data_IF_137324286360
#
_entry.id   IF_137324286360
#
_cell.length_a   1.000
_cell.length_b   1.000
_cell.length_c   1.000
_cell.angle_alpha   90.00
_cell.angle_beta   90.00
_cell.angle_gamma   90.00
#
_symmetry.space_group_name_H-M   'P 1'
#
loop_
_entity.id
_entity.type
_entity.pdbx_description
1 polymer ?
#
# COMPACT_ATOMS: atom_id res chain seq x y z
N UNK A 1 -17.70 -15.76 25.77
CA UNK A 1 -19.11 -16.39 25.67
C UNK A 1 -19.89 -15.06 26.41
N UNK A 2 -19.60 -13.22 25.49
CA UNK A 2 -20.47 -12.66 26.62
C UNK A 2 -22.21 -13.08 26.61
N UNK A 3 -22.84 -12.90 27.93
CA UNK A 3 -24.41 -12.87 28.04
C UNK A 3 -24.89 -12.29 26.98
N UNK A 4 -24.73 -12.16 25.66
CA UNK A 4 -25.52 -11.95 24.60
C UNK A 4 -26.61 -11.08 24.30
N UNK A 5 -27.43 -11.99 24.63
CA UNK A 5 -28.75 -12.11 23.99
C UNK A 5 -29.72 -11.34 25.72
N UNK A 6 -29.32 -11.35 26.94
CA UNK A 6 -29.76 -11.29 27.87
C UNK A 6 -29.58 -9.91 28.07
N UNK A 7 -28.23 -9.07 28.38
CA UNK A 7 -27.69 -7.93 28.32
C UNK A 7 -28.32 -7.18 27.12
N UNK A 8 -27.82 -7.68 26.48
CA UNK A 8 -28.60 -6.58 24.87
C UNK A 8 -30.22 -6.42 24.84
N UNK A 9 -31.03 -7.46 25.12
CA UNK A 9 -32.44 -7.08 25.64
C UNK A 9 -32.48 -6.07 26.77
N UNK A 10 -31.55 -5.88 27.53
CA UNK A 10 -31.74 -5.07 28.94
C UNK A 10 -31.59 -3.68 28.43
N UNK A 11 -30.35 -3.22 27.87
CA UNK A 11 -29.89 -2.40 26.84
C UNK A 11 -30.71 -1.95 26.37
N UNK A 12 -31.52 -2.25 25.24
CA UNK A 12 -32.74 -1.95 24.10
C UNK A 12 -33.77 -1.03 24.90
N UNK A 13 -33.84 -1.81 26.05
CA UNK A 13 -35.18 -1.34 27.09
C UNK A 13 -34.73 0.31 27.60
N UNK A 14 -33.23 0.46 27.93
CA UNK A 14 -32.29 1.02 28.67
C UNK A 14 -32.08 2.39 27.57
N UNK A 15 -32.33 1.69 26.03
CA UNK A 15 -32.03 2.59 25.04
C UNK A 15 -33.26 3.13 24.25
N UNK A 16 -34.22 2.79 24.49
CA UNK A 16 -35.83 3.02 24.55
C UNK A 16 -36.20 4.07 25.30
N UNK A 17 -35.78 3.54 26.82
CA UNK A 17 -35.87 4.66 28.11
C UNK A 17 -35.26 6.05 27.96
N UNK A 18 -34.03 6.17 27.75
CA UNK A 18 -33.54 7.38 27.57
C UNK A 18 -33.76 8.40 26.41
N UNK A 19 -34.27 7.96 24.97
CA UNK A 19 -34.90 7.66 24.04
C UNK A 19 -35.76 8.62 24.40
N UNK A 20 -37.24 7.95 24.93
CA UNK A 20 -38.22 8.48 25.75
C UNK A 20 -38.36 9.36 26.33
N UNK A 21 -37.23 9.40 27.62
CA UNK A 21 -37.28 10.84 28.27
C UNK A 21 -36.56 11.90 27.88
N UNK A 22 -35.68 11.64 26.86
CA UNK A 22 -35.43 13.00 25.89
C UNK A 22 -36.74 13.48 25.05
N UNK A 23 -37.73 12.92 24.58
CA UNK A 23 -38.91 13.84 24.52
C UNK A 23 -40.42 13.63 25.22
N UNK A 24 -40.45 13.69 26.43
CA UNK A 24 -41.41 14.31 27.63
C UNK A 24 -40.96 15.54 28.25
N UNK A 25 -42.76 15.88 27.63
CA UNK A 25 -42.85 17.08 27.93
C UNK A 25 -43.24 17.55 29.67
N UNK A 26 -43.37 16.29 30.25
CA UNK A 26 -43.94 15.79 31.99
C UNK A 26 -42.93 16.25 32.33
N UNK A 27 -41.01 16.55 31.95
CA UNK A 27 -39.93 16.71 32.84
C UNK A 27 -40.13 18.24 33.01
N UNK A 28 -40.87 19.08 32.88
CA UNK A 28 -40.46 20.39 33.03
C UNK A 28 -41.50 20.93 34.50
N UNK A 29 -41.82 20.25 35.26
CA UNK A 29 -42.62 20.13 36.55
C UNK A 29 -41.70 19.30 38.18
N UNK A 30 -40.54 18.64 37.14
CA UNK A 30 -39.87 17.85 38.13
C UNK A 30 -38.81 18.66 38.57
N UNK A 31 -38.16 19.01 39.95
CA UNK A 31 -37.09 19.38 40.51
C UNK A 31 -35.77 19.11 39.81
N UNK A 32 -34.88 19.83 38.97
CA UNK A 32 -33.35 18.92 38.26
C UNK A 32 -32.92 18.50 39.62
N UNK A 33 -32.68 18.79 40.45
CA UNK A 33 -32.13 17.72 41.38
C UNK A 33 -32.57 16.08 41.62
N UNK A 34 -33.93 15.94 41.60
CA UNK A 34 -34.55 14.65 41.59
C UNK A 34 -34.09 13.95 40.37
N UNK A 35 -34.05 14.91 39.24
CA UNK A 35 -33.73 14.04 37.70
C UNK A 35 -32.16 13.48 37.78
N UNK A 36 -31.45 14.44 38.26
CA UNK A 36 -30.10 14.12 38.77
C UNK A 36 -29.86 13.04 39.23
N UNK A 37 -30.58 12.99 41.26
CA UNK A 37 -31.00 11.57 41.68
C UNK A 37 -31.21 10.72 40.87
N UNK A 38 -31.94 10.61 39.88
CA UNK A 38 -32.46 9.53 38.90
C UNK A 38 -32.27 9.16 38.07
N UNK A 39 -31.10 9.64 37.53
CA UNK A 39 -30.63 9.44 36.10
C UNK A 39 -28.98 8.95 36.86
N UNK A 40 -28.49 9.53 38.35
CA UNK A 40 -27.86 9.17 38.59
C UNK A 40 -27.74 7.30 38.95
N UNK A 41 -28.96 7.56 39.98
CA UNK A 41 -28.85 5.90 40.46
C UNK A 41 -29.34 4.95 39.30
N UNK A 42 -30.22 5.29 38.20
CA UNK A 42 -30.62 4.66 37.14
C UNK A 42 -29.05 4.21 36.03
N UNK A 43 -27.80 5.02 36.71
CA UNK A 43 -27.04 5.08 35.36
C UNK A 43 -25.55 4.21 36.50
N UNK A 44 -25.70 4.57 37.81
CA UNK A 44 -24.84 3.59 38.41
C UNK A 44 -24.03 2.12 38.41
N UNK A 45 -25.12 1.41 37.89
CA UNK A 45 -25.17 -0.01 38.07
C UNK A 45 -24.46 -0.08 36.66
N UNK A 46 -24.08 0.88 35.35
CA UNK A 46 -23.38 0.38 34.33
C UNK A 46 -22.82 1.29 34.12
N UNK A 47 -21.97 1.62 35.03
CA UNK A 47 -20.59 2.60 34.90
C UNK A 47 -19.12 1.62 34.52
N UNK A 48 -19.18 0.73 35.02
CA UNK A 48 -18.21 -0.39 35.12
C UNK A 48 -18.29 -0.70 33.80
N UNK A 49 -19.42 -0.95 33.12
CA UNK A 49 -19.33 -1.11 31.64
C UNK A 49 -19.30 -0.38 31.13
N UNK A 50 -19.09 0.64 31.50
CA UNK A 50 -19.57 1.80 30.13
C UNK A 50 -17.83 2.24 29.96
N UNK A 51 -17.20 2.65 31.30
CA UNK A 51 -15.50 2.24 31.28
C UNK A 51 -14.97 1.16 31.02
N UNK A 52 -15.23 -0.01 30.67
CA UNK A 52 -14.55 -1.28 30.19
C UNK A 52 -15.14 -1.67 28.73
N UNK A 53 -15.99 -0.52 27.93
CA UNK A 53 -17.18 -0.84 26.84
C UNK A 53 -15.87 -1.00 25.67
N UNK A 54 -14.86 0.15 25.30
CA UNK A 54 -13.74 -0.36 24.24
C UNK A 54 -13.45 -1.70 24.75
N UNK A 55 -13.07 -2.22 25.33
CA UNK A 55 -12.37 -2.95 26.08
C UNK A 55 -13.41 -4.80 25.22
N UNK A 56 -14.47 -4.73 25.18
CA UNK A 56 -15.23 -5.30 25.43
C UNK A 56 -15.61 -5.34 23.91
N UNK A 57 -15.40 -3.97 23.00
CA UNK A 57 -15.84 -4.75 21.51
C UNK A 57 -14.18 -4.56 20.95
N UNK A 58 -13.35 -4.30 21.15
CA UNK A 58 -12.35 -4.80 20.93
C UNK A 58 -12.05 -6.38 21.09
N UNK A 59 -12.33 -7.08 22.16
CA UNK A 59 -12.54 -8.57 21.95
C UNK A 59 -13.60 -9.54 20.84
N UNK A 60 -14.94 -8.11 20.79
CA UNK A 60 -15.60 -8.75 19.84
C UNK A 60 -15.10 -8.33 18.78
N UNK A 61 -14.30 -7.36 18.23
CA UNK A 61 -14.13 -7.12 16.58
C UNK A 61 -12.78 -8.72 16.68
N UNK A 62 -12.31 -8.53 17.64
CA UNK A 62 -11.07 -9.61 16.86
C UNK A 62 -11.67 -10.88 16.72
N UNK A 63 -12.72 -11.58 18.03
CA UNK A 63 -13.23 -12.57 17.32
C UNK A 63 -14.25 -12.41 15.66
N UNK A 64 -14.79 -11.55 15.42
CA UNK A 64 -15.41 -11.22 14.53
C UNK A 64 -14.23 -10.83 13.16
N UNK A 65 -12.90 -10.86 13.33
CA UNK A 65 -12.21 -10.84 12.59
C UNK A 65 -11.39 -12.30 11.98
N UNK A 66 -11.25 -12.73 13.65
CA UNK A 66 -11.17 -14.08 13.37
C UNK A 66 -11.59 -15.49 12.39
N UNK A 67 -13.30 -14.63 12.10
CA UNK A 67 -13.64 -15.61 11.17
C UNK A 67 -13.94 -15.43 10.07
N UNK A 68 -13.04 -13.89 9.45
CA UNK A 68 -13.06 -13.58 8.07
C UNK A 68 -11.68 -14.16 7.45
N UNK A 69 -12.20 -15.38 6.91
CA UNK A 69 -11.51 -16.22 6.12
C UNK A 69 -10.97 -15.38 4.68
N UNK A 70 -9.58 -15.66 4.81
CA UNK A 70 -8.63 -14.80 4.02
C UNK A 70 -7.92 -15.68 3.29
N UNK A 71 -7.63 -16.43 3.80
CA UNK A 71 -6.18 -17.25 3.02
C UNK A 71 -6.70 -18.82 2.95
N UNK A 72 -6.50 -19.51 1.73
CA UNK A 72 -6.78 -20.84 0.95
C UNK A 72 -5.23 -21.43 0.12
N UNK A 73 -5.32 -22.67 0.37
CA UNK A 73 -4.03 -23.43 -0.34
C UNK A 73 -4.04 -23.08 -2.11
N UNK A 74 -5.20 -22.48 -2.48
CA UNK A 74 -5.42 -21.67 -4.08
C UNK A 74 -5.37 -20.75 -4.16
N UNK A 75 -4.25 -19.93 -4.70
CA UNK A 75 -4.17 -18.14 -5.32
C UNK A 75 -5.34 -18.15 -5.73
N UNK A 76 -6.08 -18.54 -6.65
CA UNK A 76 -7.60 -17.61 -7.35
C UNK A 76 -8.49 -17.51 -6.06
N UNK A 77 -8.48 -18.10 -5.35
CA UNK A 77 -9.64 -18.30 -4.26
C UNK A 77 -9.03 -17.58 -3.22
N UNK A 78 -7.99 -17.04 -2.67
CA UNK A 78 -7.51 -16.60 -1.72
C UNK A 78 -7.73 -14.98 -1.82
N UNK A 79 -7.30 -15.12 -3.60
CA UNK A 79 -7.74 -13.51 -4.42
C UNK A 79 -9.08 -13.00 -4.06
N UNK A 80 -9.79 -13.77 -4.32
CA UNK A 80 -10.97 -13.88 -4.07
C UNK A 80 -11.99 -13.20 -2.89
N UNK A 81 -11.22 -14.11 -1.90
CA UNK A 81 -11.23 -13.79 -0.61
C UNK A 81 -10.66 -12.57 0.02
N UNK A 82 -9.95 -12.08 -0.58
CA UNK A 82 -9.15 -11.02 -0.19
C UNK A 82 -9.69 -9.84 -0.53
N UNK A 83 -10.92 -9.40 -1.96
CA UNK A 83 -11.93 -8.87 -2.60
C UNK A 83 -13.28 -9.21 -1.92
N UNK A 84 -13.68 -9.82 -1.36
CA UNK A 84 -14.50 -10.18 -0.57
C UNK A 84 -14.75 -9.53 0.56
N UNK A 85 -13.14 -9.60 1.48
CA UNK A 85 -13.27 -9.34 2.79
C UNK A 85 -13.54 -7.80 3.00
N UNK A 86 -12.90 -7.11 2.27
CA UNK A 86 -13.31 -5.62 2.32
C UNK A 86 -14.43 -4.98 2.34
N UNK A 87 -15.67 -5.53 1.64
CA UNK A 87 -17.00 -5.06 2.46
C UNK A 87 -17.70 -5.86 3.48
N UNK A 88 -16.95 -6.76 4.06
CA UNK A 88 -17.34 -7.35 5.07
C UNK A 88 -16.90 -6.81 6.41
N UNK A 89 -14.88 -6.52 6.64
CA UNK A 89 -14.50 -5.81 7.37
C UNK A 89 -15.09 -4.22 7.71
N UNK A 90 -15.60 -3.45 6.73
CA UNK A 90 -16.38 -2.51 6.29
C UNK A 90 -17.72 -2.48 7.55
N UNK A 91 -18.27 -3.49 7.04
CA UNK A 91 -19.62 -3.55 7.64
C UNK A 91 -19.78 -4.38 8.84
N UNK A 92 -18.81 -4.98 9.89
CA UNK A 92 -18.12 -5.17 11.05
C UNK A 92 -17.86 -3.87 11.92
N UNK A 93 -17.19 -2.76 11.32
CA UNK A 93 -16.57 -1.84 11.70
C UNK A 93 -17.93 -0.64 11.38
N UNK A 94 -18.97 -0.68 11.17
CA UNK A 94 -20.52 0.24 10.93
C UNK A 94 -20.88 -0.04 11.65
N UNK A 95 -21.16 -1.77 11.91
CA UNK A 95 -22.05 -1.97 13.42
C UNK A 95 -21.32 -1.71 14.47
N UNK A 96 -20.08 -1.87 14.60
CA UNK A 96 -19.41 -1.14 15.82
C UNK A 96 -19.52 0.04 16.50
N UNK A 97 -19.62 0.86 15.52
CA UNK A 97 -20.19 2.47 15.42
C UNK A 97 -21.48 2.60 15.96
N UNK A 98 -22.51 1.98 14.96
CA UNK A 98 -23.78 1.92 15.05
C UNK A 98 -24.20 1.31 16.97
N UNK A 99 -23.44 0.14 17.15
CA UNK A 99 -23.67 -0.69 18.80
C UNK A 99 -23.81 0.57 19.78
N UNK A 100 -21.85 1.39 19.48
CA UNK A 100 -21.77 2.52 20.17
C UNK A 100 -22.68 3.33 20.49
N UNK A 101 -23.33 4.09 19.07
CA UNK A 101 -24.52 4.95 19.34
C UNK A 101 -26.08 4.30 19.90
N UNK A 102 -26.03 3.19 19.59
CA UNK A 102 -27.11 2.51 20.76
C UNK A 102 -27.18 2.19 21.95
N UNK A 103 -25.85 1.99 22.61
CA UNK A 103 -25.66 1.63 23.38
C UNK A 103 -25.35 3.33 24.69
N UNK A 104 -24.33 3.95 24.04
CA UNK A 104 -23.98 4.92 24.98
C UNK A 104 -24.39 6.43 23.99
N UNK A 105 -25.25 6.18 23.22
CA UNK A 105 -25.66 7.50 22.77
C UNK A 105 -24.65 8.38 22.12
N UNK A 106 -23.26 7.51 21.76
CA UNK A 106 -21.98 8.04 20.80
C UNK A 106 -20.84 8.39 22.19
N UNK A 107 -21.48 8.10 23.63
CA UNK A 107 -20.40 8.84 24.62
C UNK A 107 -19.14 7.93 24.25
N UNK A 108 -18.89 7.30 24.57
CA UNK A 108 -17.86 6.56 24.41
C UNK A 108 -16.84 6.06 22.68
N UNK A 109 -17.50 7.38 21.85
CA UNK A 109 -17.02 7.11 20.64
C UNK A 109 -15.62 7.46 20.15
N UNK A 110 -15.01 8.21 20.95
CA UNK A 110 -13.42 8.48 21.28
C UNK A 110 -12.51 7.25 22.04
N UNK A 111 -12.91 6.74 22.45
CA UNK A 111 -12.24 5.47 23.10
C UNK A 111 -12.38 4.06 22.16
N UNK A 112 -13.24 4.13 21.15
CA UNK A 112 -13.93 3.16 20.22
C UNK A 112 -13.23 3.84 18.86
N UNK A 113 -12.43 4.89 18.41
CA UNK A 113 -11.60 5.50 17.35
C UNK A 113 -10.01 4.08 17.95
N UNK A 114 -9.38 4.40 18.93
CA UNK A 114 -8.57 3.79 18.99
C UNK A 114 -8.75 2.06 18.81
N UNK A 115 -10.01 1.48 19.26
CA UNK A 115 -10.14 0.15 19.01
C UNK A 115 -10.40 0.21 17.91
N UNK A 116 -10.94 0.72 16.60
CA UNK A 116 -11.22 0.49 15.13
C UNK A 116 -10.23 1.01 14.55
N UNK A 117 -9.33 1.57 15.09
CA UNK A 117 -7.61 1.57 14.77
C UNK A 117 -6.71 0.18 14.24
N UNK A 118 -6.86 -0.11 15.84
CA UNK A 118 -6.32 -1.80 16.02
C UNK A 118 -6.69 -2.64 14.91
N UNK A 119 -8.48 -2.43 15.26
CA UNK A 119 -8.99 -4.04 14.01
C UNK A 119 -8.43 -3.57 12.69
N UNK A 120 -8.22 -2.40 12.33
CA UNK A 120 -7.96 -1.94 10.70
C UNK A 120 -6.64 -2.05 10.86
N UNK A 121 -5.56 -2.33 11.36
CA UNK A 121 -4.32 -2.25 11.60
C UNK A 121 -3.96 -3.81 11.12
N UNK A 122 -4.70 -4.16 12.28
CA UNK A 122 -4.86 -5.98 12.52
C UNK A 122 -5.32 -6.33 11.07
N UNK A 123 -6.28 -6.12 10.69
CA UNK A 123 -6.51 -6.44 9.31
C UNK A 123 -5.95 -6.32 7.74
N UNK A 124 -5.19 -5.17 8.01
CA UNK A 124 -3.97 -4.94 7.46
C UNK A 124 -2.81 -5.38 6.97
N UNK A 125 -2.72 -5.94 8.44
CA UNK A 125 -1.72 -7.32 8.74
C UNK A 125 -2.37 -8.53 7.99
N UNK A 126 -3.36 -8.95 8.02
CA UNK A 126 -3.78 -10.42 7.72
C UNK A 126 -3.60 -10.04 6.32
N UNK A 127 -4.31 -9.13 5.56
CA UNK A 127 -3.82 -9.14 3.70
C UNK A 127 -2.16 -9.38 3.69
N UNK A 128 -1.56 -8.61 4.27
CA UNK A 128 -0.24 -8.52 4.07
C UNK A 128 0.94 -9.90 4.26
N UNK A 129 -0.35 -10.63 5.28
CA UNK A 129 0.15 -12.41 5.48
C UNK A 129 0.11 -13.25 4.47
N UNK A 130 -1.18 -13.01 3.80
CA UNK A 130 -2.08 -13.60 2.65
C UNK A 130 -1.18 -13.35 1.50
N UNK A 131 -0.54 -11.97 1.16
CA UNK A 131 -0.04 -11.55 -0.25
C UNK A 131 1.23 -12.40 -0.54
N UNK A 132 1.99 -11.98 1.41
CA UNK A 132 3.03 -12.95 1.04
C UNK A 132 2.92 -14.57 1.28
N UNK A 133 2.15 -15.05 1.59
CA UNK A 133 1.85 -16.28 1.57
C UNK A 133 2.19 -16.71 0.06
N UNK A 134 0.94 -15.80 -0.97
CA UNK A 134 0.75 -16.51 -2.58
C UNK A 134 2.33 -15.59 -3.34
N UNK A 135 2.84 -14.93 -2.73
CA UNK A 135 4.49 -14.70 -3.52
C UNK A 135 5.08 -16.18 -2.84
N UNK A 136 5.51 -16.47 -1.82
CA UNK A 136 6.12 -17.63 -1.01
C UNK A 136 5.82 -19.20 -2.17
N UNK A 137 4.42 -19.25 -2.26
CA UNK A 137 3.94 -20.48 -3.32
C UNK A 137 4.87 -20.40 -4.70
N UNK A 138 4.57 -19.25 -4.72
CA UNK A 138 5.20 -19.09 -6.19
C UNK A 138 6.51 -18.83 -6.42
N UNK A 139 7.70 -18.58 -5.23
CA UNK A 139 8.63 -18.08 -5.49
C UNK A 139 9.66 -19.37 -5.78
N UNK A 140 9.06 -20.49 -6.07
CA UNK A 140 9.82 -21.69 -6.43
C UNK A 140 10.05 -22.44 -8.00
N UNK A 141 9.02 -21.45 -8.76
CA UNK A 141 8.61 -21.73 -10.27
C UNK A 141 10.03 -20.82 -10.62
N UNK A 142 11.37 -21.08 -11.22
CA UNK A 142 12.20 -20.82 -11.47
C UNK A 142 11.90 -20.40 -12.88
N UNK A 143 12.60 -19.28 -12.94
CA UNK A 143 13.12 -18.08 -14.16
C UNK A 143 12.40 -18.22 -15.43
N UNK A 144 10.69 -18.82 -15.62
CA UNK A 144 10.02 -18.64 -16.58
C UNK A 144 9.01 -17.24 -16.40
N UNK A 145 8.40 -16.56 -17.22
CA UNK A 145 7.37 -16.15 -17.64
C UNK A 145 6.06 -16.43 -17.05
N UNK A 146 5.37 -16.10 -15.86
CA UNK A 146 4.12 -16.18 -15.55
C UNK A 146 3.44 -15.32 -15.94
N UNK A 147 2.53 -15.02 -17.16
CA UNK A 147 1.45 -13.87 -17.12
C UNK A 147 0.50 -14.29 -15.95
N UNK A 148 -0.24 -15.67 -16.14
CA UNK A 148 -1.03 -15.72 -14.83
C UNK A 148 -0.95 -15.18 -13.98
N UNK A 149 0.36 -15.67 -12.88
CA UNK A 149 0.99 -14.97 -11.56
C UNK A 149 0.87 -13.42 -12.16
N UNK A 150 0.99 -12.75 -12.93
CA UNK A 150 0.98 -11.01 -13.17
C UNK A 150 -0.11 -10.72 -13.31
N UNK A 151 -1.01 -11.04 -13.92
CA UNK A 151 -2.51 -11.00 -13.78
C UNK A 151 -2.73 -11.11 -12.63
N UNK A 152 -2.74 -12.23 -11.63
CA UNK A 152 -3.19 -12.23 -10.40
C UNK A 152 -2.60 -11.28 -9.55
N UNK A 153 -1.83 -10.24 -9.76
CA UNK A 153 -0.75 -9.24 -8.99
C UNK A 153 -1.41 -8.37 -9.03
N UNK A 154 -2.39 -8.11 -10.15
CA UNK A 154 -2.77 -6.60 -11.17
C UNK A 154 -3.58 -6.66 -10.42
N UNK A 155 -4.92 -8.01 -10.15
CA UNK A 155 -5.41 -7.98 -9.24
C UNK A 155 -5.40 -8.12 -8.00
N UNK A 156 -4.48 -7.84 -7.05
CA UNK A 156 -3.79 -7.74 -5.18
C UNK A 156 -3.85 -6.37 -5.45
N UNK A 157 -3.51 -5.46 -6.96
CA UNK A 157 -3.12 -4.16 -6.48
C UNK A 157 -4.33 -3.33 -7.17
N UNK A 158 -5.71 -4.09 -7.42
CA UNK A 158 -7.02 -3.60 -7.84
C UNK A 158 -7.82 -3.34 -6.22
N UNK A 159 -7.51 -4.63 -5.62
CA UNK A 159 -7.89 -5.04 -4.57
C UNK A 159 -7.46 -3.94 -3.24
N UNK A 160 -6.08 -3.66 -3.31
CA UNK A 160 -5.41 -2.36 -2.65
C UNK A 160 -6.05 -1.39 -2.81
N UNK A 161 -6.42 -0.84 -3.71
CA UNK A 161 -7.23 0.23 -4.60
C UNK A 161 -8.49 0.28 -3.57
N UNK A 162 -9.14 -0.64 -3.87
CA UNK A 162 -10.66 -0.68 -3.28
C UNK A 162 -10.22 -0.72 -1.50
N UNK A 163 -9.04 -1.12 -1.22
CA UNK A 163 -9.66 -0.88 0.49
C UNK A 163 -9.19 0.33 0.66
N UNK A 164 -8.42 0.80 0.41
CA UNK A 164 -7.80 2.36 0.04
C UNK A 164 -9.37 3.48 -0.20
N UNK A 165 -9.95 3.22 -0.75
CA UNK A 165 -10.77 4.10 -1.24
C UNK A 165 -12.40 3.67 -0.35
N UNK A 166 -12.39 2.58 -0.01
CA UNK A 166 -13.85 1.98 0.86
C UNK A 166 -12.70 2.79 2.40
N UNK A 167 -11.49 2.64 2.42
CA UNK A 167 -11.07 3.56 3.85
C UNK A 167 -11.43 4.95 4.04
N UNK A 168 -11.26 5.70 2.62
CA UNK A 168 -11.33 6.99 2.72
C UNK A 168 -12.40 7.50 2.81
N UNK A 169 -14.06 6.71 2.10
CA UNK A 169 -15.27 6.96 2.45
C UNK A 169 -15.68 6.51 3.98
N UNK A 170 -15.35 5.49 4.37
CA UNK A 170 -15.62 5.20 5.62
C UNK A 170 -15.22 6.29 6.95
N UNK A 171 -13.78 6.64 6.37
CA UNK A 171 -13.08 7.99 7.07
C UNK A 171 -14.22 9.11 7.40
N UNK A 172 -14.20 9.60 6.18
CA UNK A 172 -15.09 10.54 5.72
C UNK A 172 -16.63 10.48 6.07
N UNK A 173 -17.56 9.28 6.27
CA UNK A 173 -18.21 9.03 6.56
C UNK A 173 -18.50 9.41 8.61
N UNK A 174 -17.60 8.58 9.01
CA UNK A 174 -17.39 8.47 10.25
C UNK A 174 -17.39 10.21 10.59
N UNK A 175 -16.30 11.08 10.41
CA UNK A 175 -16.31 12.19 10.55
C UNK A 175 -17.63 12.95 10.76
N UNK A 176 -18.51 12.61 9.29
CA UNK A 176 -19.46 13.23 9.25
C UNK A 176 -20.42 12.84 10.37
N UNK A 177 -20.74 11.88 10.84
CA UNK A 177 -21.31 11.12 11.88
C UNK A 177 -20.70 11.72 13.09
N UNK A 178 -19.51 12.05 13.12
CA UNK A 178 -19.01 12.28 14.62
C UNK A 178 -19.16 13.86 14.88
N UNK A 179 -19.60 15.00 13.38
CA UNK A 179 -19.86 16.18 13.72
C UNK A 179 -21.25 16.69 14.00
N UNK A 180 -22.12 14.96 13.15
CA UNK A 180 -23.71 15.55 13.45
C UNK A 180 -23.78 15.01 15.34
N UNK A 181 -23.59 14.17 15.34
CA UNK A 181 -22.97 13.77 16.82
C UNK A 181 -23.12 15.20 17.67
N UNK A 182 -21.64 15.60 17.80
CA UNK A 182 -21.01 16.65 18.10
C UNK A 182 -22.37 18.09 18.74
N UNK A 183 -22.72 18.39 16.93
CA UNK A 183 -23.53 19.27 17.15
C UNK A 183 -25.19 19.11 17.94
N UNK A 184 -25.47 17.75 18.28
CA UNK A 184 -26.97 17.05 18.74
C UNK A 184 -26.59 17.46 19.93
N UNK A 185 -25.21 17.32 20.40
CA UNK A 185 -24.89 17.24 22.24
C UNK A 185 -25.12 19.21 22.22
N UNK A 186 -24.47 19.82 21.15
CA UNK A 186 -24.67 21.48 21.60
C UNK A 186 -25.08 21.96 21.34
N UNK A 187 -26.72 21.54 20.37
CA UNK A 187 -27.63 21.84 20.66
C UNK A 187 -28.99 21.59 21.27
N UNK A 188 -28.88 20.64 21.92
CA UNK A 188 -29.35 20.04 23.34
C UNK A 188 -28.54 20.89 24.16
N UNK A 189 -27.63 20.96 24.01
CA UNK A 189 -26.97 21.85 25.63
C UNK A 189 -27.77 23.39 25.40
N UNK A 190 -27.81 24.11 23.86
CA UNK A 190 -28.11 25.39 24.25
C UNK A 190 -29.34 25.78 24.28
N UNK A 191 -30.57 24.98 23.77
CA UNK A 191 -31.89 25.17 24.02
C UNK A 191 -32.32 25.11 24.94
N UNK A 192 -31.54 24.31 26.07
CA UNK A 192 -31.77 24.13 27.52
C UNK A 192 -31.08 24.88 28.67
N UNK A 193 -30.16 25.91 27.68
CA UNK A 193 -29.68 27.28 28.47
C UNK A 193 -30.49 28.72 28.54
N UNK A 194 -31.32 28.72 27.59
CA UNK A 194 -32.56 29.32 27.91
C UNK A 194 -33.67 29.19 28.67
N UNK A 195 -34.14 28.23 29.25
CA UNK A 195 -34.58 28.04 30.73
C UNK A 195 -33.80 27.28 31.18
N UNK A 196 -33.95 28.34 32.97
CA UNK A 196 -32.74 27.77 33.58
C UNK A 196 -32.68 26.46 34.17
N UNK A 197 -31.24 25.97 34.34
CA UNK A 197 -30.74 25.25 35.35
C UNK A 197 -30.95 24.11 35.31
N UNK A 198 -32.18 22.87 34.03
CA UNK A 198 -32.20 21.50 34.31
C UNK A 198 -31.17 20.53 33.70
N UNK A 199 -30.28 21.13 32.70
CA UNK A 199 -29.35 20.08 31.63
C UNK A 199 -28.07 20.26 31.44
N UNK A 200 -27.40 20.97 32.31
CA UNK A 200 -25.67 21.55 32.03
C UNK A 200 -24.80 20.44 32.32
N UNK A 201 -26.12 19.89 33.50
CA UNK A 201 -24.81 19.10 34.62
C UNK A 201 -24.93 17.08 33.93
N UNK A 202 -25.57 17.05 33.05
CA UNK A 202 -25.72 15.65 32.66
C UNK A 202 -24.61 15.35 31.52
N UNK A 203 -23.96 16.52 30.56
CA UNK A 203 -22.90 16.81 29.62
C UNK A 203 -21.51 17.16 30.77
N UNK A 204 -21.70 17.66 31.40
CA UNK A 204 -20.51 18.23 32.20
C UNK A 204 -20.01 17.48 33.73
N UNK A 205 -21.43 16.22 34.16
CA UNK A 205 -20.97 15.65 35.16
C UNK A 205 -19.77 14.05 34.09
N UNK A 206 -20.32 13.96 32.76
CA UNK A 206 -20.02 12.85 32.43
C UNK A 206 -18.68 12.99 31.91
N UNK A 207 -18.24 14.57 30.77
CA UNK A 207 -17.28 15.05 30.50
C UNK A 207 -15.68 15.29 32.26
N UNK A 208 -16.98 15.14 33.23
CA UNK A 208 -16.22 15.42 34.47
C UNK A 208 -15.74 14.32 35.01
N UNK A 209 -16.54 12.91 34.54
CA UNK A 209 -16.31 11.36 35.28
C UNK A 209 -15.24 11.10 33.97
N UNK A 210 -14.95 10.75 32.85
CA UNK A 210 -13.78 10.54 31.95
C UNK A 210 -12.98 10.81 32.14
N UNK A 211 -11.83 9.97 31.92
CA UNK A 211 -10.30 10.44 32.31
C UNK A 211 -9.80 11.59 32.43
N UNK A 212 -8.86 12.46 32.23
CA UNK A 212 -8.15 13.82 31.88
C UNK A 212 -7.58 13.70 30.55
N UNK A 213 -7.15 12.28 30.29
CA UNK A 213 -6.48 11.97 29.26
C UNK A 213 -7.49 12.14 27.90
N UNK A 214 -8.63 11.00 28.06
CA UNK A 214 -9.74 11.30 27.41
C UNK A 214 -10.37 12.19 27.00
N UNK A 215 -10.30 13.94 27.99
CA UNK A 215 -11.26 14.81 27.38
C UNK A 215 -10.11 15.32 26.89
N UNK A 216 -8.53 15.54 27.10
CA UNK A 216 -8.10 16.10 26.02
C UNK A 216 -8.00 15.67 24.62
N UNK A 217 -8.37 14.23 24.42
CA UNK A 217 -8.04 13.94 23.40
C UNK A 217 -9.85 14.01 22.16
N UNK A 218 -10.78 14.12 23.31
CA UNK A 218 -11.73 14.69 22.89
C UNK A 218 -11.74 16.07 22.23
N UNK A 219 -11.64 17.02 23.08
CA UNK A 219 -11.42 18.39 22.53
C UNK A 219 -10.68 18.46 21.83
N UNK A 220 -9.47 17.64 21.44
CA UNK A 220 -8.35 17.75 20.26
C UNK A 220 -9.14 17.76 18.66
N UNK A 221 -9.70 16.51 19.04
CA UNK A 221 -10.86 15.72 17.49
C UNK A 221 -11.74 16.66 17.65
N UNK A 222 -12.46 17.35 18.90
CA UNK A 222 -13.53 18.27 18.45
C UNK A 222 -13.36 19.31 17.63
N UNK A 223 -11.54 20.09 17.92
CA UNK A 223 -11.32 21.31 17.29
C UNK A 223 -10.50 21.19 16.16
N UNK A 224 -10.14 19.80 15.49
CA UNK A 224 -9.54 19.47 14.98
C UNK A 224 -11.04 18.98 13.92
N UNK A 225 -11.99 18.16 14.10
CA UNK A 225 -13.38 18.18 13.23
C UNK A 225 -13.96 19.52 12.82
N UNK A 226 -14.17 20.75 13.81
CA UNK A 226 -14.36 22.27 13.24
C UNK A 226 -13.44 23.04 12.34
N UNK A 227 -11.99 22.36 12.19
CA UNK A 227 -11.17 22.75 11.51
C UNK A 227 -10.88 22.60 10.00
N UNK A 228 -11.59 21.22 9.80
CA UNK A 228 -11.53 20.44 8.40
C UNK A 228 -9.80 20.13 8.19
N UNK A 229 -9.11 19.19 9.26
CA UNK A 229 -7.48 18.73 9.14
C UNK A 229 -7.22 18.15 9.57
N UNK A 230 -8.54 17.30 10.07
CA UNK A 230 -8.52 16.11 10.83
C UNK A 230 -8.85 14.75 10.07
N UNK A 231 -7.38 13.52 10.45
CA UNK A 231 -7.40 12.55 9.95
C UNK A 231 -7.66 11.70 11.39
N UNK A 232 -8.98 11.05 11.62
CA UNK A 232 -9.40 10.40 12.61
C UNK A 232 -8.61 8.71 13.05
N UNK A 233 -7.76 8.77 12.33
CA UNK A 233 -6.68 7.43 12.00
C UNK A 233 -5.21 7.41 11.44
N UNK A 234 -4.39 8.08 11.87
CA UNK A 234 -2.93 8.87 10.92
C UNK A 234 -2.51 7.83 10.86
N UNK A 235 -2.59 6.91 11.30
CA UNK A 235 -1.59 5.44 10.97
C UNK A 235 -2.78 4.26 9.98
N UNK A 236 -3.48 4.49 9.62
CA UNK A 236 -4.02 3.76 8.62
C UNK A 236 -3.19 4.38 7.17
N UNK A 237 -3.50 5.37 6.56
CA UNK A 237 -3.24 5.81 5.67
C UNK A 237 -1.74 5.44 5.47
N UNK A 238 -0.90 5.15 6.47
CA UNK A 238 0.72 4.91 6.84
C UNK A 238 0.55 3.75 6.16
N UNK A 239 -0.03 2.64 7.06
CA UNK A 239 -0.05 1.17 6.56
C UNK A 239 -0.28 1.03 5.53
N UNK A 240 -1.71 1.00 4.63
CA UNK A 240 -2.23 1.09 3.25
C UNK A 240 -1.01 1.30 2.45
N UNK A 241 -0.31 2.33 2.90
CA UNK A 241 0.25 2.85 1.19
C UNK A 241 2.03 2.06 1.40
N UNK A 242 2.42 1.20 2.58
CA UNK A 242 2.75 0.89 2.96
C UNK A 242 2.82 -0.74 2.50
N UNK A 243 1.55 -1.44 2.71
CA UNK A 243 0.81 -2.08 1.71
C UNK A 243 0.24 -2.11 0.77
N UNK A 244 0.08 -0.54 -0.34
CA UNK A 244 0.64 -0.53 -1.65
C UNK A 244 1.93 -1.16 -2.50
N UNK A 245 2.63 -0.22 -1.63
CA UNK A 245 4.63 -0.05 -1.86
C UNK A 245 4.73 -1.99 -1.98
N UNK A 246 4.59 -2.93 -0.93
CA UNK A 246 4.72 -4.16 -0.72
C UNK A 246 3.62 -4.85 -1.98
N UNK A 247 2.54 -4.26 -2.37
CA UNK A 247 1.86 -4.95 -3.57
C UNK A 247 2.32 -4.64 -5.36
N UNK A 248 3.49 -3.40 -4.75
CA UNK A 248 4.18 -2.76 -6.45
C UNK A 248 5.32 -3.53 -6.77
N UNK A 249 5.94 -4.12 -5.38
CA UNK A 249 7.08 -4.06 -5.41
C UNK A 249 6.71 -5.83 -5.94
N UNK A 250 5.70 -6.70 -5.42
CA UNK A 250 5.47 -8.21 -5.82
C UNK A 250 5.25 -8.00 -7.39
N UNK A 251 4.22 -7.36 -7.69
CA UNK A 251 4.00 -6.77 -9.34
C UNK A 251 5.46 -6.63 -10.34
N UNK A 252 6.45 -6.07 -9.83
CA UNK A 252 7.38 -5.73 -10.61
C UNK A 252 8.89 -6.99 -9.98
N UNK A 253 8.49 -7.88 -8.80
CA UNK A 253 9.58 -8.67 -9.13
C UNK A 253 8.94 -10.07 -9.60
N UNK A 254 7.42 -10.45 -10.01
CA UNK A 254 6.47 -11.09 -11.07
C UNK A 254 7.16 -10.93 -12.64
N UNK A 255 7.29 -9.98 -12.85
CA UNK A 255 7.34 -9.24 -14.45
C UNK A 255 9.07 -9.10 -14.48
N UNK A 256 9.65 -8.98 -13.47
CA UNK A 256 10.87 -8.57 -13.62
C UNK A 256 12.27 -10.10 -13.62
N UNK A 257 11.47 -10.97 -12.74
CA UNK A 257 12.14 -12.24 -11.85
C UNK A 257 12.53 -13.30 -14.44
N UNK A 258 11.98 -13.10 -15.44
CA UNK A 258 12.50 -13.49 -15.61
C UNK A 258 13.80 -12.90 -17.21
N UNK A 259 13.75 -11.39 -16.76
CA UNK A 259 14.56 -10.45 -17.25
C UNK A 259 16.05 -10.90 -16.23
N UNK A 260 16.33 -10.92 -14.92
CA UNK A 260 17.04 -11.37 -14.02
C UNK A 260 17.21 -12.48 -14.09
N UNK A 261 16.51 -13.45 -14.51
CA UNK A 261 17.08 -14.91 -14.80
C UNK A 261 17.86 -15.05 -15.95
N UNK A 262 17.83 -14.81 -17.19
CA UNK A 262 18.66 -13.93 -18.44
C UNK A 262 19.48 -13.15 -18.04
N UNK A 263 20.00 -12.50 -17.13
CA UNK A 263 21.11 -11.47 -16.82
C UNK A 263 21.85 -12.36 -15.65
N UNK A 264 21.17 -12.72 -15.21
CA UNK A 264 22.12 -13.95 -13.74
C UNK A 264 23.42 -14.79 -14.72
N UNK A 265 24.44 -14.20 -13.75
CA UNK A 265 25.73 -14.95 -14.41
C UNK A 265 26.25 -14.52 -15.65
N UNK A 266 25.53 -12.95 -16.31
CA UNK A 266 25.86 -12.98 -17.39
C UNK A 266 27.78 -12.65 -17.50
N UNK A 267 28.04 -11.57 -16.09
CA UNK A 267 29.31 -11.06 -15.97
C UNK A 267 30.39 -12.42 -15.84
N UNK A 268 29.75 -13.59 -15.79
CA UNK A 268 30.61 -14.79 -15.51
C UNK A 268 30.73 -15.54 -16.97
N UNK A 269 30.64 -14.91 -17.78
CA UNK A 269 30.05 -16.40 -19.28
C UNK A 269 31.49 -16.19 -19.15
N UNK A 270 31.98 -17.55 -20.29
CA UNK A 270 33.26 -17.44 -20.38
C UNK A 270 34.04 -16.75 -21.83
N UNK A 271 32.71 -16.45 -22.29
CA UNK A 271 33.13 -15.80 -23.85
C UNK A 271 34.08 -14.18 -23.59
N UNK A 272 33.84 -13.73 -22.08
CA UNK A 272 34.72 -12.26 -21.78
C UNK A 272 36.36 -12.60 -21.53
N UNK A 273 36.40 -13.98 -21.30
CA UNK A 273 38.13 -14.28 -21.07
C UNK A 273 38.63 -15.35 -21.56
N UNK A 274 37.62 -16.13 -21.70
CA UNK A 274 38.30 -17.48 -22.61
C UNK A 274 39.04 -17.02 -23.96
N UNK A 275 40.37 -17.72 -23.93
CA UNK A 275 41.37 -17.79 -25.22
C UNK A 275 40.65 -18.92 -25.97
N UNK A 276 39.67 -19.18 -25.82
CA UNK A 276 39.04 -20.50 -27.10
C UNK A 276 38.25 -20.34 -27.86
N UNK A 277 38.47 -19.64 -29.13
CA UNK A 277 38.09 -19.88 -30.05
C UNK A 277 39.34 -19.59 -31.27
N UNK A 278 39.77 -20.51 -31.62
CA UNK A 278 40.69 -20.85 -32.99
C UNK A 278 40.77 -19.18 -33.89
N UNK A 279 42.49 -19.12 -34.18
CA UNK A 279 42.80 -17.54 -34.91
C UNK A 279 42.03 -16.81 -35.96
N UNK A 280 41.05 -17.92 -36.33
CA UNK A 280 39.49 -17.62 -37.32
C UNK A 280 38.30 -16.80 -36.83
N UNK A 281 38.54 -16.56 -35.46
CA UNK A 281 37.38 -15.64 -35.07
C UNK A 281 37.73 -14.46 -34.65
N UNK A 282 39.29 -14.44 -34.31
CA UNK A 282 39.33 -13.50 -33.87
C UNK A 282 39.71 -11.73 -35.20
N UNK A 283 39.44 -12.24 -36.56
CA UNK A 283 39.63 -11.82 -37.66
C UNK A 283 38.30 -11.69 -38.35
N UNK A 284 37.23 -11.73 -38.02
CA UNK A 284 35.81 -11.96 -37.90
C UNK A 284 34.97 -10.36 -38.07
N UNK A 285 34.75 -9.92 -39.42
CA UNK A 285 34.30 -8.76 -38.88
C UNK A 285 33.10 -8.55 -38.22
N UNK A 286 33.09 -7.25 -37.54
CA UNK A 286 32.02 -7.20 -36.64
C UNK A 286 30.31 -7.29 -36.96
N UNK A 287 30.28 -7.16 -38.28
CA UNK A 287 29.11 -7.27 -39.10
C UNK A 287 28.49 -9.17 -39.13
N UNK A 288 29.68 -10.05 -38.71
CA UNK A 288 29.56 -11.02 -38.21
C UNK A 288 28.75 -11.43 -36.69
N UNK A 289 29.02 -11.23 -35.58
CA UNK A 289 28.44 -10.97 -34.97
C UNK A 289 26.56 -10.99 -34.71
N UNK A 290 26.07 -11.29 -34.07
CA UNK A 290 24.87 -11.63 -33.12
C UNK A 290 24.53 -11.46 -32.31
N UNK A 291 23.68 -10.31 -31.28
CA UNK A 291 23.73 -10.68 -30.04
C UNK A 291 23.47 -11.92 -29.13
N UNK A 292 23.89 -12.10 -28.37
CA UNK A 292 23.82 -13.39 -27.57
C UNK A 292 22.11 -13.37 -27.49
N UNK A 293 21.23 -15.16 -26.87
CA UNK A 293 20.61 -15.51 -26.90
C UNK A 293 19.89 -15.05 -25.86
N UNK A 294 20.48 -15.04 -24.98
CA UNK A 294 19.88 -14.14 -23.48
C UNK A 294 19.78 -12.86 -23.34
N UNK A 295 20.39 -11.73 -24.28
CA UNK A 295 20.23 -10.82 -24.79
C UNK A 295 18.79 -10.19 -25.77
N UNK A 296 18.88 -11.08 -26.48
CA UNK A 296 17.75 -11.17 -27.68
C UNK A 296 16.35 -11.70 -27.06
N UNK A 297 16.71 -12.53 -26.16
CA UNK A 297 15.36 -13.38 -25.15
C UNK A 297 15.20 -11.72 -24.56
N UNK A 298 15.32 -10.74 -23.46
CA UNK A 298 15.16 -10.02 -22.87
C UNK A 298 14.74 -9.10 -23.54
N UNK A 299 15.39 -8.46 -25.27
CA UNK A 299 14.65 -7.65 -25.93
C UNK A 299 13.35 -7.69 -26.41
N UNK A 300 13.02 -8.83 -26.88
CA UNK A 300 11.67 -9.82 -27.02
C UNK A 300 10.56 -9.61 -26.15
N UNK A 301 10.85 -10.08 -24.92
CA UNK A 301 10.58 -10.07 -24.14
C UNK A 301 9.91 -8.72 -23.44
N UNK A 302 10.83 -7.92 -23.41
CA UNK A 302 10.12 -6.12 -23.45
C UNK A 302 9.56 -5.54 -24.27
N UNK A 303 9.68 -5.87 -25.65
CA UNK A 303 8.87 -5.26 -26.55
C UNK A 303 7.34 -6.15 -26.44
N UNK A 304 7.15 -7.78 -26.12
CA UNK A 304 6.02 -8.30 -25.28
C UNK A 304 5.20 -7.74 -23.99
N UNK A 305 5.83 -6.66 -24.09
CA UNK A 305 5.27 -6.28 -22.32
C UNK A 305 4.12 -5.43 -22.43
N UNK A 306 3.98 -4.64 -23.16
CA UNK A 306 2.80 -3.69 -23.40
C UNK A 306 1.41 -4.41 -23.72
N UNK A 307 1.69 -5.49 -24.30
CA UNK A 307 0.54 -6.44 -24.72
C UNK A 307 -0.56 -6.68 -23.63
N UNK A 308 0.49 -7.45 -22.94
CA UNK A 308 0.27 -8.22 -21.05
C UNK A 308 -0.47 -6.94 -20.68
N UNK A 309 -0.31 -5.63 -20.68
CA UNK A 309 -0.99 -4.49 -19.73
C UNK A 309 -2.34 -3.95 -20.34
N UNK A 310 -2.68 -4.48 -21.47
CA UNK A 310 -3.81 -3.58 -22.58
C UNK A 310 -4.77 -4.60 -21.71
N UNK A 311 -4.87 -5.20 -21.29
CA UNK A 311 -6.40 -6.03 -20.74
C UNK A 311 -6.88 -5.27 -19.37
N UNK A 312 -5.93 -4.42 -18.87
CA UNK A 312 -6.07 -3.97 -17.70
C UNK A 312 -6.94 -2.76 -17.60
N UNK A 313 -6.77 -1.94 -19.06
CA UNK A 313 -7.10 -0.61 -19.03
C UNK A 313 -6.66 0.35 -17.66
N UNK A 314 -5.46 0.87 -17.31
CA UNK A 314 -5.03 1.75 -16.04
C UNK A 314 -5.71 2.96 -15.95
N UNK A 315 -6.17 3.50 -17.01
CA UNK A 315 -6.99 4.55 -17.00
C UNK A 315 -8.28 4.50 -16.77
N UNK A 316 -9.08 3.95 -17.14
CA UNK A 316 -10.86 3.67 -16.39
C UNK A 316 -10.96 3.00 -14.95
N UNK A 317 -9.65 2.15 -14.67
CA UNK A 317 -9.83 1.83 -12.89
C UNK A 317 -9.25 2.49 -12.63
N UNK A 318 -10.12 2.96 -11.66
CA UNK A 318 -10.22 3.73 -10.26
C UNK A 318 -9.54 3.14 -9.75
N UNK A 319 -9.59 2.00 -9.13
CA UNK A 319 -8.68 0.98 -7.99
C UNK A 319 -7.34 1.22 -7.85
N UNK A 320 -7.33 0.53 -9.51
CA UNK A 320 -5.59 1.10 -9.61
C UNK A 320 -5.08 2.41 -9.67
N UNK A 321 -5.82 3.12 -9.91
CA UNK A 321 -5.54 4.88 -10.41
C UNK A 321 -4.69 4.82 -8.59
N UNK A 322 -5.79 4.77 -7.46
CA UNK A 322 -5.87 5.34 -6.51
C UNK A 322 -4.83 4.25 -5.77
N UNK A 323 -4.60 2.88 -5.88
CA UNK A 323 -3.24 2.21 -5.78
C UNK A 323 -1.86 2.53 -5.91
N UNK A 324 -1.70 3.43 -6.94
CA UNK A 324 -0.81 3.63 -7.87
C UNK A 324 0.18 4.85 -7.47
N UNK A 325 -1.32 5.63 -7.01
CA UNK A 325 -0.90 7.62 -6.90
C UNK A 325 -0.45 7.02 -5.14
N UNK A 326 -0.89 5.85 -4.35
CA UNK A 326 -0.52 5.92 -2.55
C UNK A 326 0.80 4.76 -2.72
N UNK A 327 1.05 4.22 -3.92
CA UNK A 327 1.98 3.33 -3.94
C UNK A 327 3.49 3.88 -4.04
N UNK A 328 4.41 2.76 -4.65
CA UNK A 328 5.82 3.17 -5.11
C UNK A 328 6.02 2.22 -5.95
N UNK A 329 6.43 2.41 -7.56
CA UNK A 329 6.89 1.40 -8.42
C UNK A 329 8.41 1.60 -8.35
N UNK A 330 9.36 0.34 -8.18
CA UNK A 330 10.42 0.00 -8.00
C UNK A 330 11.24 1.07 -9.36
N UNK A 331 12.73 1.94 -9.10
CA UNK A 331 13.30 2.06 -9.68
C UNK A 331 13.11 3.35 -10.58
N UNK A 332 11.44 4.00 -10.70
CA UNK A 332 10.87 5.42 -10.25
C UNK A 332 11.23 6.03 -10.18
N UNK A 333 11.19 7.71 -9.72
CA UNK A 333 11.23 8.80 -8.55
C UNK A 333 9.80 8.95 -8.85
N UNK A 334 9.30 9.58 -7.11
CA UNK A 334 8.30 9.89 -6.88
C UNK A 334 7.36 11.24 -8.09
N UNK A 335 8.17 11.27 -8.12
CA UNK A 335 7.74 12.62 -9.71
C UNK A 335 7.45 12.42 -10.94
N UNK A 336 7.62 11.15 -11.03
CA UNK A 336 7.83 10.58 -12.41
C UNK A 336 6.92 9.96 -12.72
N UNK A 337 5.54 9.91 -12.02
CA UNK A 337 4.22 9.56 -12.13
C UNK A 337 3.87 9.96 -13.10
N UNK A 338 3.83 9.65 -14.27
CA UNK A 338 2.56 10.15 -15.46
C UNK A 338 1.13 9.92 -15.29
N UNK A 339 0.48 10.58 -16.09
CA UNK A 339 -1.14 9.97 -15.95
C UNK A 339 -1.31 8.76 -16.69
N UNK A 340 -0.58 8.17 -17.61
CA UNK A 340 -0.15 6.92 -17.88
C UNK A 340 0.36 6.23 -17.07
N UNK A 341 -0.19 5.56 -16.09
CA UNK A 341 0.22 3.78 -15.61
C UNK A 341 0.99 3.01 -16.25
N UNK A 342 0.63 2.95 -17.34
CA UNK A 342 1.19 1.68 -18.04
C UNK A 342 2.27 2.15 -18.61
N UNK A 343 2.71 3.61 -18.84
CA UNK A 343 4.17 4.15 -19.31
C UNK A 343 5.17 3.78 -18.35
N UNK A 344 4.63 4.40 -16.99
CA UNK A 344 5.32 4.69 -16.24
C UNK A 344 5.61 2.73 -15.33
N UNK A 345 4.80 1.81 -15.56
CA UNK A 345 5.03 0.59 -15.32
C UNK A 345 6.06 -0.27 -16.41
N UNK A 346 5.74 0.35 -17.42
CA UNK A 346 7.07 0.35 -18.60
C UNK A 346 8.48 0.55 -18.63
N UNK A 347 8.62 1.27 -17.86
CA UNK A 347 9.81 2.78 -17.94
C UNK A 347 10.22 2.01 -16.63
N UNK A 348 9.32 1.62 -15.51
CA UNK A 348 10.11 1.05 -14.20
C UNK A 348 10.92 -0.48 -14.64
N UNK A 349 10.34 -1.18 -15.26
CA UNK A 349 11.44 -2.51 -15.69
C UNK A 349 11.89 -2.20 -17.23
N UNK A 350 11.99 -1.22 -18.14
CA UNK A 350 13.16 -0.85 -18.24
C UNK A 350 14.59 -0.25 -17.96
N UNK A 351 13.83 0.45 -16.99
CA UNK A 351 15.21 1.33 -16.39
C UNK A 351 15.69 0.29 -15.44
N UNK A 352 14.79 -0.93 -15.12
CA UNK A 352 15.43 -1.67 -14.12
C UNK A 352 16.64 -2.72 -14.78
N UNK A 353 15.96 -3.31 -15.97
CA UNK A 353 16.73 -3.86 -17.03
C UNK A 353 18.17 -3.25 -17.66
N UNK A 354 18.14 -1.85 -18.00
CA UNK A 354 19.28 -0.97 -18.04
C UNK A 354 19.87 -1.34 -16.73
N UNK A 355 19.80 -0.91 -15.91
CA UNK A 355 20.56 -0.86 -14.46
C UNK A 355 21.40 -2.17 -14.18
N UNK A 356 20.36 -3.33 -14.04
CA UNK A 356 20.99 -4.64 -14.05
C UNK A 356 21.89 -5.33 -14.90
N UNK A 357 21.78 -4.85 -16.07
CA UNK A 357 22.82 -5.38 -17.43
C UNK A 357 23.65 -4.45 -17.52
N UNK A 358 24.19 -3.14 -17.04
CA UNK A 358 25.23 -2.35 -16.33
C UNK A 358 25.93 -3.17 -15.39
N UNK A 359 25.01 -3.39 -14.18
CA UNK A 359 25.90 -3.65 -13.54
C UNK A 359 26.25 -4.81 -13.03
N UNK A 360 25.90 -5.96 -14.07
CA UNK A 360 26.59 -7.38 -14.71
C UNK A 360 27.66 -6.73 -15.52
N UNK A 361 27.36 -5.73 -16.93
CA UNK A 361 28.71 -5.54 -17.25
C UNK A 361 29.80 -5.00 -16.49
N UNK A 362 29.65 -4.41 -15.60
CA UNK A 362 30.44 -3.67 -14.88
C UNK A 362 31.14 -4.73 -13.79
N UNK A 363 30.55 -6.19 -13.63
CA UNK A 363 31.23 -6.92 -12.56
C UNK A 363 31.90 -7.81 -13.33
N UNK A 364 32.04 -8.19 -14.85
CA UNK A 364 33.09 -8.43 -15.53
C UNK A 364 34.66 -7.95 -15.59
N UNK A 365 35.50 -9.39 -15.40
CA UNK A 365 36.37 -8.76 -14.27
C UNK A 365 37.60 -8.95 -15.70
N UNK A 366 37.54 -9.46 -16.59
CA UNK A 366 38.42 -9.59 -18.10
C UNK A 366 37.74 -9.77 -18.80
N UNK A 367 38.23 -8.73 -19.99
CA UNK A 367 37.55 -8.52 -21.53
C UNK A 367 38.78 -9.17 -22.85
N UNK A 368 38.77 -9.85 -22.84
CA UNK A 368 39.60 -10.23 -24.63
C UNK A 368 38.80 -9.31 -25.53
N UNK A 369 39.57 -9.12 -26.32
CA UNK A 369 39.14 -8.72 -28.15
C UNK A 369 38.06 -9.18 -28.86
N UNK A 370 37.40 -10.57 -28.76
CA UNK A 370 37.06 -11.18 -29.37
C UNK A 370 35.56 -10.58 -27.92
N UNK A 371 35.39 -11.25 -26.70
CA UNK A 371 34.20 -10.42 -25.88
C UNK A 371 34.15 -9.06 -26.05
N UNK A 372 34.92 -8.01 -25.89
CA UNK A 372 34.59 -7.12 -26.21
C UNK A 372 33.70 -6.57 -27.43
N UNK A 373 34.11 -7.29 -28.42
CA UNK A 373 33.03 -7.04 -29.70
C UNK A 373 31.77 -7.76 -29.17
N UNK A 374 31.33 -8.67 -28.78
CA UNK A 374 30.77 -9.23 -28.55
C UNK A 374 29.88 -8.24 -27.20
N UNK A 375 30.39 -8.00 -26.59
CA UNK A 375 29.86 -7.17 -25.35
C UNK A 375 28.98 -6.04 -25.88
N UNK A 376 29.62 -4.93 -26.44
CA UNK A 376 29.41 -4.07 -27.52
C UNK A 376 28.09 -4.53 -28.30
N UNK A 377 28.15 -5.19 -29.12
CA UNK A 377 27.20 -5.87 -30.08
C UNK A 377 25.64 -5.94 -28.99
N UNK A 378 26.38 -6.89 -27.93
CA UNK A 378 24.93 -7.14 -27.50
C UNK A 378 24.03 -5.90 -26.35
N UNK A 379 25.27 -4.59 -25.96
CA UNK A 379 24.65 -3.61 -25.06
C UNK A 379 23.73 -2.64 -26.43
N UNK A 380 24.60 -2.66 -27.54
CA UNK A 380 24.27 -1.67 -28.55
C UNK A 380 22.77 -2.78 -29.12
N UNK A 381 22.09 -3.70 -29.04
CA UNK A 381 20.77 -4.16 -29.38
C UNK A 381 19.80 -4.01 -28.32
N UNK A 382 20.45 -4.23 -26.88
CA UNK A 382 19.85 -4.03 -26.14
C UNK A 382 19.49 -2.24 -26.05
N UNK A 383 20.10 -2.11 -25.90
CA UNK A 383 19.94 0.26 -26.11
C UNK A 383 18.60 0.26 -27.61
N UNK A 384 19.19 -0.18 -28.55
CA UNK A 384 17.80 -0.24 -29.46
C UNK A 384 17.05 0.16 -29.14
N UNK A 385 16.86 -1.53 -28.28
CA UNK A 385 15.38 -1.99 -27.44
C UNK A 385 15.12 -1.11 -26.54
N UNK A 386 15.82 -0.71 -25.79
CA UNK A 386 15.13 0.37 -24.74
C UNK A 386 15.05 1.77 -25.17
N UNK A 387 15.76 3.02 -26.63
CA UNK A 387 15.27 3.19 -27.11
C UNK A 387 13.70 3.45 -28.05
N UNK A 388 13.77 2.03 -28.78
CA UNK A 388 12.28 1.74 -29.24
C UNK A 388 11.17 1.51 -28.02
N UNK A 389 11.28 1.32 -26.98
CA UNK A 389 10.63 0.76 -25.66
C UNK A 389 10.34 2.37 -25.01
N UNK A 390 11.00 3.42 -25.59
CA UNK A 390 10.49 4.80 -25.34
C UNK A 390 10.97 5.14 -23.82
N UNK A 391 12.60 4.91 -23.41
CA UNK A 391 13.39 5.33 -22.00
C UNK A 391 13.70 6.43 -22.29
N UNK A 392 13.20 7.07 -21.72
CA UNK A 392 13.43 8.65 -21.98
C UNK A 392 15.18 9.40 -21.15
N UNK A 393 15.87 8.49 -20.22
CA UNK A 393 17.04 8.48 -19.80
C UNK A 393 17.73 7.67 -20.09
N UNK A 394 18.27 7.45 -20.98
CA UNK A 394 19.63 5.94 -21.27
C UNK A 394 20.98 6.90 -21.07
N UNK A 395 21.27 8.16 -20.34
CA UNK A 395 22.65 8.90 -21.00
C UNK A 395 24.10 8.09 -20.36
N UNK A 396 23.67 7.26 -19.09
CA UNK A 396 24.62 5.76 -18.26
C UNK A 396 25.04 5.40 -19.00
N UNK A 397 23.86 4.23 -19.85
CA UNK A 397 24.07 3.43 -20.79
C UNK A 397 25.10 3.68 -22.01
N UNK A 398 24.19 4.79 -22.71
CA UNK A 398 25.19 5.69 -23.60
C UNK A 398 26.99 5.97 -23.35
N UNK A 399 26.91 6.67 -22.21
CA UNK A 399 28.26 6.85 -22.06
C UNK A 399 29.05 5.36 -21.65
N UNK A 400 28.57 4.47 -21.24
CA UNK A 400 29.03 3.20 -21.21
C UNK A 400 29.40 2.56 -22.38
N UNK A 401 28.36 2.15 -23.14
CA UNK A 401 28.59 1.55 -25.21
C UNK A 401 29.88 3.05 -25.35
N UNK A 402 29.84 4.21 -25.30
CA UNK A 402 31.09 5.05 -25.88
C UNK A 402 32.11 4.55 -25.34
N UNK A 403 32.83 4.63 -23.93
CA UNK A 403 33.52 4.04 -23.19
C UNK A 403 34.59 2.49 -23.17
N UNK A 404 33.09 1.77 -23.80
CA UNK A 404 33.68 0.54 -24.22
C UNK A 404 33.73 0.20 -25.86
N UNK A 405 33.87 1.36 -26.91
CA UNK A 405 33.67 1.44 -28.49
C UNK A 405 35.06 2.67 -28.12
N UNK A 406 35.38 3.02 -26.89
CA UNK A 406 36.44 4.20 -27.60
C UNK A 406 37.98 3.29 -27.55
N UNK A 407 38.53 3.88 -29.15
CA UNK A 407 40.10 3.45 -29.15
C UNK A 407 41.03 3.68 -27.95
N UNK A 408 42.29 3.04 -27.64
CA UNK A 408 43.23 3.83 -26.50
C UNK A 408 43.41 5.14 -26.40
N UNK A 409 43.84 5.47 -27.71
CA UNK A 409 43.85 7.20 -27.75
C UNK A 409 43.00 8.11 -27.76
N UNK A 410 41.59 7.37 -27.77
CA UNK A 410 40.61 8.35 -27.21
C UNK A 410 39.92 8.68 -25.79
N UNK A 411 39.97 7.50 -25.31
CA UNK A 411 39.45 6.90 -24.66
C UNK A 411 39.63 7.86 -23.18
N UNK A 412 40.74 8.29 -22.97
CA UNK A 412 40.75 9.26 -21.96
C UNK A 412 40.46 10.66 -22.02
N UNK A 413 40.07 11.20 -23.41
CA UNK A 413 39.06 12.44 -23.57
C UNK A 413 37.57 12.12 -23.32
N UNK A 414 37.08 10.76 -23.71
CA UNK A 414 35.77 10.56 -23.61
C UNK A 414 35.60 10.54 -22.33
N UNK A 415 36.45 10.11 -21.22
CA UNK A 415 36.53 9.74 -19.94
C UNK A 415 35.94 10.96 -18.79
N UNK A 416 36.63 12.05 -19.48
CA UNK A 416 36.74 13.29 -18.61
C UNK A 416 35.48 13.57 -18.00
N UNK A 417 33.72 13.03 -19.13
CA UNK A 417 32.81 14.25 -18.38
C UNK A 417 31.84 12.88 -18.30
N UNK A 418 32.60 11.37 -17.17
CA UNK A 418 31.32 10.10 -17.22
C UNK A 418 31.51 9.70 -15.99
N UNK A 419 31.28 8.82 -15.31
CA UNK A 419 31.15 8.09 -14.26
C UNK A 419 32.43 7.73 -14.04
N UNK A 420 33.14 8.50 -12.65
CA UNK A 420 34.63 7.63 -11.99
C UNK A 420 34.69 6.03 -12.14
N UNK A 421 33.48 5.92 -11.47
CA UNK A 421 33.44 4.41 -11.21
C UNK A 421 33.81 3.54 -12.39
N UNK A 422 32.43 3.62 -13.92
CA UNK A 422 32.51 3.10 -14.63
C UNK A 422 33.81 3.46 -15.63
N UNK A 423 34.36 4.70 -15.41
CA UNK A 423 35.57 4.82 -15.93
C UNK A 423 37.12 3.86 -15.40
N UNK A 424 36.87 3.93 -14.18
CA UNK A 424 37.98 2.95 -13.72
C UNK A 424 37.16 1.61 -14.23
N UNK A 425 36.31 1.33 -13.72
CA UNK A 425 36.31 -0.40 -14.19
C UNK A 425 36.46 -0.86 -15.50
N UNK A 426 35.87 0.08 -16.33
CA UNK A 426 35.66 -0.44 -18.10
C UNK A 426 37.62 -0.20 -18.24
N UNK A 427 38.38 0.72 -18.03
CA UNK A 427 39.73 0.70 -17.93
C UNK A 427 40.28 -0.39 -17.72
N UNK A 428 40.10 -0.77 -16.36
CA UNK A 428 40.82 -2.42 -16.14
C UNK A 428 40.01 -3.31 -16.97
N UNK A 429 38.91 -3.31 -17.15
CA UNK A 429 38.58 -4.50 -17.56
C UNK A 429 38.87 -4.40 -18.76
N UNK A 430 39.13 -3.53 -19.58
CA UNK A 430 39.85 -3.77 -20.91
C UNK A 430 41.61 -4.04 -20.80
N UNK A 431 42.55 -3.65 -19.57
CA UNK A 431 43.52 -3.29 -19.79
C UNK A 431 44.49 -2.44 -20.64
N UNK A 432 43.89 -1.11 -20.62
CA UNK A 432 44.07 0.27 -21.15
C UNK A 432 44.88 0.68 -19.87
N UNK A 433 46.38 1.04 -20.51
CA UNK A 433 47.17 1.79 -19.57
C UNK A 433 46.75 3.23 -19.44
#
# INVERSE_FOLDING_TARGET
>A
MLPTNGIFNKFEVFSLLTRTYMSLSFLEHIPSSTIEVFVFELYSPYTDVFQNYSTYEQEQLKDALDTVQLDTNDTSTSIQLLASSISNVFAIANETIERCKQLTNGRTIISLLGVLQTFFIDYIGELKRVVNNIRERHSKILGNEDWELFRQTIRILEICGELILAYEQFETSLVHQMSQMINEWHNKTNKYKQNDDIFDLSIESFINNISSADKHDFLSIVNALENATYSLFPDIPKQLSKFSDECHRFSFDVVFLPINSLLNGFSKLPIWSSENRGTIVADLPSFSLVPQENITKIGQYLLMLPQHFEPFNLHDNQQLRVAFKKGKLPYLEDKELSNDLTSCWLDSVALATMRVCMEQTLQIQTLNSTGLKQLIMDLQYLFSVLEDFGLKDVSDFRDMLELLNADETTFEELARKKSARMVTTIRTMRHLN
#
